data_IF_191831978810
#
_entry.id   IF_191831978810
#
_cell.length_a   1.000
_cell.length_b   1.000
_cell.length_c   1.000
_cell.angle_alpha   90.00
_cell.angle_beta   90.00
_cell.angle_gamma   90.00
#
_symmetry.space_group_name_H-M   'P 1'
#
loop_
_entity.id
_entity.type
_entity.pdbx_description
1 polymer ?
#
# COMPACT_ATOMS: atom_id res chain seq x y z
N UNK A 1 -11.28 -5.68 -17.68
CA UNK A 1 -11.73 -5.42 -16.43
C UNK A 1 -10.74 -5.39 -15.28
N UNK A 2 -10.40 -5.97 -14.91
CA UNK A 2 -10.08 -6.23 -13.46
C UNK A 2 -8.59 -5.06 -13.69
N UNK A 3 -7.65 -5.53 -14.69
CA UNK A 3 -6.25 -4.21 -14.43
C UNK A 3 -6.79 -2.80 -14.51
N UNK A 4 -7.77 -2.48 -15.34
CA UNK A 4 -8.66 -1.30 -15.94
C UNK A 4 -8.88 -0.99 -14.16
N UNK A 5 -9.67 -1.60 -13.70
CA UNK A 5 -10.09 -1.34 -12.45
C UNK A 5 -8.92 -0.83 -11.58
N UNK A 6 -7.78 -2.17 -11.63
CA UNK A 6 -6.61 -1.86 -10.70
C UNK A 6 -6.13 -0.14 -10.86
N UNK A 7 -5.75 -0.07 -12.29
CA UNK A 7 -5.13 1.41 -12.80
C UNK A 7 -5.48 2.70 -12.34
N UNK A 8 -7.54 2.64 -12.45
CA UNK A 8 -7.97 3.64 -11.48
C UNK A 8 -7.77 3.37 -9.68
N UNK A 9 -7.54 2.38 -9.28
CA UNK A 9 -7.44 2.66 -7.91
C UNK A 9 -5.80 3.07 -7.67
N UNK A 10 -4.91 2.36 -8.41
CA UNK A 10 -3.44 2.89 -8.17
C UNK A 10 -3.42 4.67 -8.18
N UNK A 11 -4.04 5.35 -9.46
CA UNK A 11 -4.44 6.77 -9.59
C UNK A 11 -5.23 7.06 -8.43
N UNK A 12 -6.01 6.50 -7.89
CA UNK A 12 -6.50 7.01 -6.96
C UNK A 12 -6.45 7.40 -5.98
N UNK A 13 -5.38 6.12 -5.29
CA UNK A 13 -4.48 6.46 -4.03
C UNK A 13 -3.40 7.67 -4.30
N UNK A 14 -2.70 7.75 -5.25
CA UNK A 14 -1.85 9.03 -5.30
C UNK A 14 -2.34 9.96 -5.46
N UNK A 15 -3.86 10.51 -6.10
CA UNK A 15 -4.53 11.53 -6.24
C UNK A 15 -5.17 11.64 -4.58
N UNK A 16 -5.46 10.67 -4.16
CA UNK A 16 -5.73 10.70 -2.48
C UNK A 16 -5.07 11.76 -1.48
N UNK A 17 -3.67 10.87 -1.66
CA UNK A 17 -2.27 10.96 -0.47
C UNK A 17 -2.13 12.97 -1.15
N UNK A 18 -1.56 12.86 -2.80
CA UNK A 18 -1.29 14.12 -3.30
C UNK A 18 -1.93 15.16 -3.25
N UNK A 19 -3.19 15.23 -3.29
CA UNK A 19 -4.31 15.95 -2.61
C UNK A 19 -4.61 16.98 -1.75
N UNK A 20 -4.06 16.20 -0.49
CA UNK A 20 -3.90 15.79 0.80
C UNK A 20 -2.18 16.28 1.71
N UNK A 21 -1.67 16.99 1.07
CA UNK A 21 -0.54 17.31 1.58
C UNK A 21 0.35 16.43 1.51
N UNK A 22 -0.02 14.50 1.03
CA UNK A 22 1.26 13.93 1.92
C UNK A 22 2.48 14.08 0.63
N UNK A 23 3.47 13.65 0.40
CA UNK A 23 4.54 13.62 -0.35
C UNK A 23 4.95 12.09 -0.36
N UNK A 24 5.26 12.26 -1.66
CA UNK A 24 5.59 10.18 -1.55
C UNK A 24 6.97 9.96 -1.90
N UNK A 25 7.18 9.05 -0.87
CA UNK A 25 8.99 8.38 -0.46
C UNK A 25 8.91 7.05 -0.82
N UNK A 26 9.91 6.73 -1.51
CA UNK A 26 10.65 5.37 -2.01
C UNK A 26 11.56 5.31 -0.75
N UNK A 27 11.07 3.95 0.02
CA UNK A 27 12.16 3.34 0.73
C UNK A 27 12.72 2.24 0.06
N UNK A 28 13.86 1.64 0.66
CA UNK A 28 14.90 0.75 -0.33
C UNK A 28 13.79 -0.46 0.04
N UNK A 29 13.90 -1.74 -0.78
CA UNK A 29 13.11 -2.97 -0.91
C UNK A 29 14.27 -3.78 -0.42
N UNK A 30 15.73 -3.60 -0.73
CA UNK A 30 16.61 -3.97 0.30
C UNK A 30 16.67 -3.84 1.06
N UNK A 31 16.43 -4.82 2.74
CA UNK A 31 16.34 -4.03 3.97
C UNK A 31 17.57 -4.84 4.92
N UNK A 32 18.20 -4.52 5.47
CA UNK A 32 19.37 -5.21 6.37
C UNK A 32 18.01 -6.26 8.20
N UNK A 33 17.29 -5.61 7.90
CA UNK A 33 16.63 -6.62 9.23
C UNK A 33 15.54 -6.80 8.73
N UNK A 34 14.12 -7.22 9.66
CA UNK A 34 13.51 -7.30 9.81
C UNK A 34 12.29 -6.26 10.69
N UNK A 35 11.53 -6.06 10.05
CA UNK A 35 10.79 -4.58 10.34
C UNK A 35 9.17 -5.09 11.22
N UNK A 36 8.75 -6.17 10.65
CA UNK A 36 7.71 -6.73 11.38
C UNK A 36 8.37 -8.26 12.27
N UNK A 37 8.42 -8.28 13.30
CA UNK A 37 8.22 -9.84 14.42
C UNK A 37 8.16 -10.98 14.04
N UNK A 38 8.52 -11.86 13.45
CA UNK A 38 7.61 -13.04 13.54
C UNK A 38 6.71 -13.29 12.25
N UNK A 39 7.73 -12.61 11.28
CA UNK A 39 7.55 -12.60 9.98
C UNK A 39 8.71 -13.40 9.10
N UNK A 40 8.75 -14.50 7.89
CA UNK A 40 9.22 -14.75 7.30
C UNK A 40 9.71 -13.77 5.86
N UNK A 41 10.90 -14.10 6.07
CA UNK A 41 11.61 -13.09 5.13
C UNK A 41 12.31 -14.00 3.69
N UNK A 42 12.14 -13.01 2.57
CA UNK A 42 12.79 -13.16 1.39
C UNK A 42 14.40 -13.22 1.63
N UNK A 43 15.74 -14.29 1.69
CA UNK A 43 16.82 -13.71 1.83
C UNK A 43 17.35 -13.37 0.48
N UNK A 44 18.07 -12.68 0.51
CA UNK A 44 19.15 -12.13 -0.90
C UNK A 44 20.21 -11.75 -0.47
N UNK A 45 21.24 -12.93 -1.31
CA UNK A 45 22.71 -12.65 -0.98
C UNK A 45 23.04 -11.47 -1.77
N UNK A 46 23.95 -10.00 -0.62
CA UNK A 46 23.85 -8.99 -1.25
C UNK A 46 25.47 -9.00 -1.27
N UNK A 47 26.09 -9.22 -2.32
CA UNK A 47 27.78 -9.44 -2.17
C UNK A 47 28.33 -10.80 -1.15
N UNK A 48 28.81 -9.73 0.37
CA UNK A 48 29.30 -10.77 1.02
C UNK A 48 28.22 -10.69 2.02
N UNK A 49 27.47 -9.86 2.02
CA UNK A 49 26.33 -9.86 3.13
C UNK A 49 24.74 -10.77 2.73
N UNK A 50 23.76 -10.58 4.53
CA UNK A 50 22.69 -11.10 3.86
C UNK A 50 21.88 -10.02 4.06
N UNK A 51 21.01 -9.76 2.91
CA UNK A 51 19.53 -8.62 3.00
C UNK A 51 19.08 -9.52 2.77
N UNK A 52 17.40 -8.94 3.01
CA UNK A 52 16.01 -8.93 2.67
C UNK A 52 15.37 -8.59 1.84
N UNK A 53 14.06 -8.69 1.36
CA UNK A 53 12.79 -8.45 0.53
C UNK A 53 11.95 -7.62 1.83
N UNK A 54 11.86 -6.09 1.46
CA UNK A 54 10.94 -5.77 2.40
C UNK A 54 9.68 -6.17 2.73
N UNK A 55 8.96 -6.26 3.62
CA UNK A 55 7.62 -6.59 4.25
C UNK A 55 6.49 -5.44 4.56
N UNK A 56 7.71 -4.20 5.24
CA UNK A 56 6.91 -2.82 4.76
C UNK A 56 8.13 -1.99 4.55
N UNK A 57 8.08 -0.73 4.10
CA UNK A 57 9.04 0.89 4.82
C UNK A 57 9.00 1.22 6.29
N UNK A 58 7.61 0.80 6.52
CA UNK A 58 7.15 1.35 8.20
C UNK A 58 8.88 2.39 8.93
N UNK A 59 9.75 1.49 9.04
CA UNK A 59 10.78 2.04 9.64
C UNK A 59 11.35 3.01 9.04
N UNK A 60 11.75 2.84 7.58
CA UNK A 60 12.08 3.76 6.77
C UNK A 60 10.86 5.28 6.85
N UNK A 61 9.97 4.67 6.55
CA UNK A 61 8.73 6.18 6.85
C UNK A 61 8.76 6.98 8.34
N UNK A 62 8.82 6.22 10.04
CA UNK A 62 9.53 6.46 11.10
C UNK A 62 10.73 7.50 10.75
N UNK A 63 11.81 7.23 9.64
CA UNK A 63 12.39 8.00 10.06
C UNK A 63 11.95 9.64 8.77
N UNK A 64 11.93 9.37 7.55
CA UNK A 64 11.19 9.87 6.56
C UNK A 64 10.09 11.09 7.23
N UNK A 65 9.70 10.47 8.12
CA UNK A 65 8.40 12.02 8.50
C UNK A 65 9.12 12.89 8.65
N UNK A 66 10.35 12.77 9.47
CA UNK A 66 10.70 14.05 10.62
C UNK A 66 11.37 14.73 9.62
N UNK A 67 11.68 14.77 7.80
CA UNK A 67 11.57 15.54 6.78
C UNK A 67 10.57 16.31 6.06
N UNK A 68 9.62 15.39 6.09
CA UNK A 68 8.53 15.44 4.94
C UNK A 68 7.18 15.88 6.05
N UNK A 69 6.72 15.38 7.30
CA UNK A 69 5.83 15.67 8.01
C UNK A 69 4.91 14.86 7.56
N UNK A 70 4.45 14.61 6.33
CA UNK A 70 3.26 13.60 6.09
C UNK A 70 3.78 12.76 4.51
N UNK A 71 3.60 11.73 4.86
CA UNK A 71 4.16 10.79 3.47
C UNK A 71 3.71 9.22 3.45
N UNK A 72 3.60 9.02 1.89
CA UNK A 72 2.59 7.77 1.54
C UNK A 72 4.23 7.08 0.44
N UNK A 73 3.35 5.73 0.07
CA UNK A 73 3.99 5.13 -0.73
C UNK A 73 3.51 3.68 -1.15
N UNK A 74 3.01 3.54 -2.59
CA UNK A 74 2.95 2.49 -3.13
C UNK A 74 3.77 1.52 -3.75
N UNK A 75 4.24 0.60 -3.21
CA UNK A 75 5.68 -0.02 -3.69
C UNK A 75 5.27 -1.66 -3.25
N UNK A 76 6.38 -2.33 -4.32
CA UNK A 76 5.91 -3.99 -3.96
C UNK A 76 6.73 -4.83 -2.57
N UNK A 77 6.36 -5.57 -2.07
CA UNK A 77 5.95 -6.21 -0.30
C UNK A 77 6.42 -7.56 -0.82
N UNK A 78 7.12 -7.83 0.05
CA UNK A 78 7.13 -9.59 -0.10
C UNK A 78 7.20 -10.07 1.35
N UNK A 79 6.38 -10.90 1.17
CA UNK A 79 6.06 -11.74 2.69
C UNK A 79 7.08 -13.64 2.41
N UNK A 80 7.62 -14.46 3.08
CA UNK A 80 7.56 -15.75 2.21
C UNK A 80 7.20 -16.31 3.09
N UNK A 81 5.82 -16.18 3.18
CA UNK A 81 4.59 -17.13 3.75
C UNK A 81 4.05 -18.33 3.46
N UNK A 82 4.05 -19.44 3.86
CA UNK A 82 4.43 -21.09 3.09
C UNK A 82 2.28 -21.20 2.86
N UNK A 83 1.55 -20.18 3.74
CA UNK A 83 0.19 -20.55 3.37
C UNK A 83 -0.23 -20.25 1.69
N UNK A 84 -1.03 -21.72 1.50
CA UNK A 84 -1.53 -21.73 -0.26
C UNK A 84 -3.27 -20.71 -0.13
N UNK A 85 -3.91 -20.06 0.51
CA UNK A 85 -4.95 -19.88 0.13
C UNK A 85 -4.76 -18.36 -0.70
N UNK A 86 -6.26 -18.39 -0.82
CA UNK A 86 -6.70 -17.54 -2.17
C UNK A 86 -6.20 -16.13 -1.89
N UNK A 87 -5.96 -15.60 -0.69
CA UNK A 87 -5.41 -14.54 -0.26
C UNK A 87 -4.07 -14.09 0.28
N UNK A 88 -3.53 -15.10 -0.09
CA UNK A 88 -1.71 -15.00 0.15
C UNK A 88 -1.09 -15.29 -0.82
N UNK A 89 -0.48 -13.67 -1.13
CA UNK A 89 0.36 -13.88 -2.17
C UNK A 89 2.05 -13.61 -1.53
N UNK A 90 3.41 -14.38 -2.20
CA UNK A 90 4.32 -13.70 -1.69
C UNK A 90 5.23 -12.54 -2.19
N UNK A 91 4.51 -12.21 -3.19
CA UNK A 91 4.35 -10.54 -3.55
C UNK A 91 3.30 -10.17 -3.85
N UNK A 92 3.11 -8.81 -3.33
CA UNK A 92 2.31 -8.19 -3.47
C UNK A 92 2.37 -6.42 -3.61
N UNK A 93 1.49 -5.54 -4.20
CA UNK A 93 1.37 -3.94 -4.11
C UNK A 93 0.99 -3.20 -2.69
N UNK A 94 1.76 -2.83 -1.83
CA UNK A 94 1.38 -2.34 -0.82
C UNK A 94 1.19 -0.77 -0.97
N UNK A 95 0.23 -0.34 -0.34
CA UNK A 95 0.05 1.39 -0.08
C UNK A 95 -0.08 1.75 1.43
N UNK A 96 0.97 2.11 1.70
CA UNK A 96 1.11 3.02 3.18
C UNK A 96 1.43 4.25 3.14
N UNK A 97 0.81 4.72 4.43
CA UNK A 97 1.06 5.80 4.68
C UNK A 97 1.85 6.30 6.40
N UNK A 98 2.47 7.51 6.26
CA UNK A 98 3.09 7.44 7.51
C UNK A 98 3.16 9.08 8.05
N UNK A 99 2.75 9.56 9.67
CA UNK A 99 2.31 11.27 9.30
C UNK A 99 2.58 11.71 10.58
N UNK A 100 3.78 12.77 10.94
CA UNK A 100 4.19 13.21 12.12
C UNK A 100 2.59 13.26 12.65
N UNK A 101 2.80 13.77 14.35
CA UNK A 101 1.52 14.18 14.94
C UNK A 101 0.12 13.31 14.90
N UNK A 102 -0.02 12.31 14.30
CA UNK A 102 -1.45 11.76 14.29
C UNK A 102 -1.51 10.32 15.32
N UNK A 103 -2.13 10.64 15.74
CA UNK A 103 -2.74 9.42 16.87
C UNK A 103 -3.21 8.19 15.68
N UNK A 104 -4.08 7.29 16.32
CA UNK A 104 -4.08 5.82 15.62
C UNK A 104 -5.57 6.08 15.20
N UNK A 105 -6.24 7.17 15.95
CA UNK A 105 -8.08 7.66 15.61
C UNK A 105 -7.80 8.60 14.52
N UNK A 106 -6.50 9.24 13.83
CA UNK A 106 -6.74 10.14 12.99
C UNK A 106 -6.20 8.94 11.54
N UNK A 107 -5.68 8.43 12.24
CA UNK A 107 -4.88 7.25 11.54
C UNK A 107 -6.20 6.62 10.52
N UNK A 108 -6.91 5.67 11.28
CA UNK A 108 -8.40 4.97 11.09
C UNK A 108 -8.80 5.73 10.41
N UNK A 109 -9.51 7.28 10.40
CA UNK A 109 -10.12 7.96 9.66
C UNK A 109 -9.59 8.78 8.54
N UNK A 110 -8.20 8.76 8.28
CA UNK A 110 -7.50 8.22 6.81
C UNK A 110 -7.92 6.79 6.29
N UNK A 111 -7.72 6.07 6.69
CA UNK A 111 -8.15 5.29 5.66
C UNK A 111 -9.64 4.87 5.27
N UNK A 112 -10.04 5.23 6.22
CA UNK A 112 -11.82 5.22 6.26
C UNK A 112 -11.77 6.05 4.43
N UNK A 113 -11.60 7.62 4.93
CA UNK A 113 -11.77 8.51 3.95
C UNK A 113 -10.93 8.04 2.65
N UNK A 114 -9.84 7.86 2.33
CA UNK A 114 -9.20 6.57 1.43
C UNK A 114 -9.96 5.59 0.80
N UNK A 115 -10.54 4.47 1.57
CA UNK A 115 -10.93 3.34 0.99
C UNK A 115 -12.54 4.21 0.11
N UNK A 116 -13.41 5.35 1.20
CA UNK A 116 -14.17 6.07 0.02
C UNK A 116 -13.83 6.60 -0.71
N UNK A 117 -12.40 7.24 -1.26
CA UNK A 117 -12.38 8.09 -2.38
C UNK A 117 -11.98 7.04 -3.32
N UNK A 118 -11.55 5.54 -3.52
CA UNK A 118 -10.89 4.77 -4.27
C UNK A 118 -12.47 4.47 -4.91
N UNK A 119 -13.54 3.89 -3.53
CA UNK A 119 -14.92 3.59 -4.36
C UNK A 119 -14.84 4.33 -5.59
N UNK A 120 -15.68 5.89 -5.15
CA UNK A 120 -15.87 6.52 -5.32
C UNK A 120 -15.55 6.84 -7.24
N UNK A 121 -14.17 6.76 -6.63
CA UNK A 121 -13.20 7.10 -8.29
C UNK A 121 -13.04 5.65 -9.47
N UNK A 122 -13.32 4.84 -8.56
CA UNK A 122 -13.94 2.92 -9.47
C UNK A 122 -15.62 3.58 -9.75
N UNK A 123 -16.33 4.11 -9.12
CA UNK A 123 -17.67 4.06 -9.58
C UNK A 123 -17.72 5.35 -10.66
N UNK A 124 -17.15 6.13 -11.04
CA UNK A 124 -17.11 7.10 -11.37
C UNK A 124 -16.22 6.71 -12.66
N UNK A 125 -15.46 5.87 -12.94
CA UNK A 125 -14.60 5.40 -14.02
C UNK A 125 -14.57 4.46 -14.27
N UNK A 126 -15.09 3.37 -13.74
CA UNK A 126 -15.17 1.57 -14.42
C UNK A 126 -16.63 1.55 -14.13
N UNK A 127 -17.43 1.77 -14.46
CA UNK A 127 -18.86 1.14 -14.55
C UNK A 127 -18.95 0.26 -15.53
N UNK A 128 -19.05 0.01 -16.81
CA UNK A 128 -18.50 -0.78 -17.80
C UNK A 128 -17.77 -2.09 -17.20
N UNK A 129 -16.68 -1.82 -16.60
CA UNK A 129 -15.38 -3.20 -16.52
C UNK A 129 -16.33 -3.70 -15.33
N UNK A 130 -17.16 -3.22 -14.40
CA UNK A 130 -17.59 -3.34 -12.64
C UNK A 130 -19.01 -4.53 -13.68
N UNK A 131 -19.86 -3.82 -14.56
CA UNK A 131 -21.05 -4.78 -15.54
C UNK A 131 -20.18 -5.51 -16.28
N UNK A 132 -18.96 -5.79 -16.60
CA UNK A 132 -18.51 -6.97 -17.03
C UNK A 132 -18.08 -7.96 -15.84
N UNK A 133 -17.33 -7.45 -14.90
CA UNK A 133 -17.40 -8.31 -13.53
C UNK A 133 -18.62 -9.14 -12.63
N UNK A 134 -19.84 -8.76 -13.37
CA UNK A 134 -21.11 -8.66 -12.43
C UNK A 134 -21.01 -8.14 -11.08
N UNK A 135 -20.51 -7.13 -10.37
CA UNK A 135 -20.25 -7.06 -9.88
C UNK A 135 -22.06 -5.77 -8.73
N UNK A 136 -22.58 -5.96 -8.22
CA UNK A 136 -23.27 -4.76 -7.42
C UNK A 136 -22.91 -3.52 -6.80
N UNK A 137 -23.59 -3.05 -8.08
CA UNK A 137 -22.63 -1.81 -7.21
C UNK A 137 -23.21 -0.42 -6.17
N UNK A 138 -24.68 -1.32 -6.20
CA UNK A 138 -25.44 -0.70 -4.69
C UNK A 138 -24.80 -1.03 -3.43
N UNK A 139 -23.67 -1.58 -3.35
CA UNK A 139 -23.23 -2.06 -2.25
C UNK A 139 -21.83 -0.86 -1.96
N UNK A 140 -21.80 -0.26 -3.14
CA UNK A 140 -20.82 0.73 -2.88
C UNK A 140 -21.21 2.21 -3.60
N UNK A 141 -22.61 2.43 -3.71
CA UNK A 141 -23.26 3.64 -3.63
C UNK A 141 -23.50 4.24 -1.92
#
# INVERSE_FOLDING_TARGET
AVLKIRHTIVGAIHNFFRGRGYYEFDAPIFQPSQSEGGATLFEVKYFDDIMYLSQTWQLYAEAGIFSLGKIYNMGPTFRAEKSKTSRHLAEFWMAEMEAAWMTLDDVIEVAKDEIRFIVQEVLKHNKKELEILKRDIKLLE
#
